data_IF_256747197084
#
_entry.id   IF_256747197084
#
_cell.length_a   1.000
_cell.length_b   1.000
_cell.length_c   1.000
_cell.angle_alpha   90.00
_cell.angle_beta   90.00
_cell.angle_gamma   90.00
#
_symmetry.space_group_name_H-M   'P 1'
#
loop_
_entity.id
_entity.type
_entity.pdbx_description
1 polymer ?
#
# COMPACT_ATOMS: atom_id res chain seq x y z
N UNK A 1 -15.16 8.02 -29.77
CA UNK A 1 -14.07 7.35 -30.01
C UNK A 1 -13.49 7.71 -28.58
N UNK A 2 -13.02 6.51 -28.61
CA UNK A 2 -12.02 6.32 -27.22
C UNK A 2 -10.46 6.37 -27.64
N UNK A 3 -10.90 7.57 -27.43
CA UNK A 3 -9.39 7.90 -27.86
C UNK A 3 -8.05 7.71 -26.76
N UNK A 4 -6.90 6.80 -27.34
CA UNK A 4 -5.75 6.89 -26.17
C UNK A 4 -5.15 7.62 -25.15
N UNK A 5 -5.12 7.38 -23.85
CA UNK A 5 -5.08 8.93 -23.14
C UNK A 5 -3.82 8.48 -22.42
N UNK A 6 -2.53 9.14 -22.83
CA UNK A 6 -0.71 9.01 -21.93
C UNK A 6 -0.73 9.57 -21.03
N UNK A 7 -0.79 8.91 -19.61
CA UNK A 7 -0.58 9.58 -18.48
C UNK A 7 0.59 9.20 -17.83
N UNK A 8 1.27 10.68 -16.91
CA UNK A 8 2.70 10.27 -16.39
C UNK A 8 2.85 10.55 -14.75
N UNK A 9 3.62 10.17 -14.23
CA UNK A 9 3.55 10.07 -12.85
C UNK A 9 5.14 10.26 -12.14
N UNK A 10 5.33 10.34 -10.67
CA UNK A 10 6.79 10.67 -10.42
C UNK A 10 6.58 9.93 -9.03
N UNK A 11 7.55 9.75 -8.84
CA UNK A 11 7.44 9.46 -7.13
C UNK A 11 9.48 9.72 -6.93
N UNK A 12 9.54 9.95 -5.30
CA UNK A 12 10.48 9.88 -4.49
C UNK A 12 10.89 9.51 -3.33
N UNK A 13 11.62 8.48 -3.04
CA UNK A 13 11.77 7.74 -1.53
C UNK A 13 13.23 7.76 -1.13
N UNK A 14 13.16 8.39 -0.07
CA UNK A 14 13.94 8.14 0.74
C UNK A 14 14.20 7.29 1.73
N UNK A 15 15.07 6.48 1.93
CA UNK A 15 15.36 5.61 2.81
C UNK A 15 16.60 5.03 3.36
N UNK A 16 16.55 4.94 4.75
CA UNK A 16 18.02 5.36 5.58
C UNK A 16 18.21 3.64 5.14
N UNK A 17 19.60 3.13 5.28
CA UNK A 17 20.04 1.89 5.10
C UNK A 17 20.08 0.91 6.43
N UNK A 18 20.38 2.09 7.37
CA UNK A 18 20.76 1.27 8.93
C UNK A 18 19.54 1.25 9.78
N UNK A 19 18.03 2.07 9.79
CA UNK A 19 17.33 2.60 10.79
C UNK A 19 15.91 1.94 10.68
N UNK A 20 15.79 1.54 8.91
CA UNK A 20 14.35 1.24 8.53
C UNK A 20 13.46 2.39 8.23
N UNK A 21 14.17 3.34 8.44
CA UNK A 21 12.74 4.42 8.56
C UNK A 21 13.26 4.90 6.95
N UNK A 22 12.09 5.48 6.48
CA UNK A 22 11.47 5.79 4.88
C UNK A 22 10.36 6.68 4.86
N UNK A 23 10.81 7.67 4.01
CA UNK A 23 9.66 8.86 3.37
C UNK A 23 9.54 8.89 2.09
N UNK A 24 8.77 8.77 1.56
CA UNK A 24 8.23 9.15 -0.03
C UNK A 24 7.22 10.25 -0.10
N UNK A 25 7.53 10.45 -1.48
CA UNK A 25 6.61 11.70 -2.14
C UNK A 25 6.34 11.35 -3.51
N UNK A 26 4.99 11.18 -3.48
CA UNK A 26 4.65 10.68 -4.84
C UNK A 26 3.47 11.11 -5.93
N UNK A 27 3.30 11.25 -6.86
CA UNK A 27 2.29 12.16 -7.91
C UNK A 27 2.06 11.32 -9.15
N UNK A 28 1.23 10.47 -8.95
CA UNK A 28 1.33 8.53 -10.05
C UNK A 28 0.69 9.65 -11.47
N UNK A 29 -0.25 10.63 -11.33
CA UNK A 29 -0.95 11.51 -12.69
C UNK A 29 -0.69 12.45 -12.22
N UNK A 30 -0.03 13.32 -13.67
CA UNK A 30 0.59 14.39 -13.65
C UNK A 30 -0.25 14.98 -14.65
N UNK A 31 -0.91 14.66 -15.60
CA UNK A 31 -1.54 15.46 -16.48
C UNK A 31 -3.37 15.00 -16.10
N UNK A 32 -3.82 16.01 -16.02
CA UNK A 32 -5.78 16.16 -15.98
C UNK A 32 -6.43 16.16 -17.40
N UNK A 33 -6.89 15.53 -17.32
CA UNK A 33 -7.83 15.22 -18.30
C UNK A 33 -9.58 16.02 -18.02
N UNK A 34 -9.85 16.64 -18.85
CA UNK A 34 -11.04 16.99 -18.25
C UNK A 34 -12.50 16.40 -19.31
N UNK A 35 -12.89 15.44 -19.16
CA UNK A 35 -14.15 14.54 -19.88
C UNK A 35 -15.51 15.67 -20.10
N UNK A 36 -15.05 16.61 -19.96
CA UNK A 36 -16.49 17.95 -20.17
C UNK A 36 -17.52 17.58 -21.18
N UNK A 37 -18.49 16.85 -20.77
CA UNK A 37 -19.48 17.39 -22.22
C UNK A 37 -20.57 18.50 -21.09
N UNK A 38 -21.13 19.49 -21.69
CA UNK A 38 -21.49 20.68 -21.66
C UNK A 38 -22.81 20.09 -20.31
N UNK A 39 -22.68 19.23 -19.56
CA UNK A 39 -23.86 19.20 -18.49
C UNK A 39 -22.70 18.09 -17.03
N UNK A 40 -21.89 18.76 -16.77
CA UNK A 40 -21.35 18.01 -15.45
C UNK A 40 -20.38 16.95 -15.53
N UNK A 41 -18.90 17.89 -16.36
CA UNK A 41 -18.07 16.90 -16.90
C UNK A 41 -17.19 16.62 -15.10
N UNK A 42 -16.81 15.24 -15.17
CA UNK A 42 -15.97 14.76 -14.14
C UNK A 42 -14.54 15.26 -14.71
N UNK A 43 -14.14 16.13 -13.35
CA UNK A 43 -12.40 16.67 -13.47
C UNK A 43 -11.52 15.69 -13.03
N UNK A 44 -10.69 15.03 -14.00
CA UNK A 44 -9.90 14.28 -12.75
C UNK A 44 -8.93 15.06 -11.71
N UNK A 45 -9.03 14.34 -10.60
CA UNK A 45 -7.94 15.22 -9.71
C UNK A 45 -6.87 14.55 -9.75
N UNK A 46 -5.50 15.45 -9.79
CA UNK A 46 -4.20 15.16 -9.33
C UNK A 46 -4.22 14.41 -8.02
N UNK A 47 -3.57 13.59 -7.53
CA UNK A 47 -3.11 13.60 -6.17
C UNK A 47 -1.73 13.53 -5.42
N UNK A 48 -1.11 13.73 -4.88
CA UNK A 48 -0.22 14.20 -4.30
C UNK A 48 -0.37 13.21 -3.07
N UNK A 49 0.90 11.85 -2.97
CA UNK A 49 0.81 10.81 -2.03
C UNK A 49 1.99 11.19 -1.31
N UNK A 50 1.98 11.20 -0.18
CA UNK A 50 3.30 11.44 1.43
C UNK A 50 3.00 10.06 2.17
N UNK A 51 4.45 9.62 2.24
CA UNK A 51 4.20 8.56 3.01
C UNK A 51 5.38 8.18 4.08
N UNK A 52 5.20 7.86 4.94
CA UNK A 52 6.34 7.91 6.32
C UNK A 52 6.30 6.68 6.50
N UNK A 53 7.15 5.61 6.78
CA UNK A 53 7.15 4.41 7.54
C UNK A 53 8.83 4.32 8.08
N UNK A 54 8.58 2.93 9.09
CA UNK A 54 9.50 2.62 9.71
C UNK A 54 9.85 1.06 9.91
N UNK A 55 10.81 0.20 10.06
CA UNK A 55 11.05 -0.62 10.29
C UNK A 55 11.51 -1.43 11.83
N UNK A 56 11.29 -1.80 12.81
CA UNK A 56 11.50 -2.13 14.07
C UNK A 56 11.63 -2.93 14.52
N UNK A 57 12.53 -3.96 14.40
CA UNK A 57 13.13 -5.04 14.50
C UNK A 57 12.90 -5.30 16.49
N UNK A 58 12.08 -5.85 17.06
CA UNK A 58 11.84 -6.13 18.40
C UNK A 58 12.65 -7.23 19.22
N UNK A 59 12.94 -8.06 18.16
CA UNK A 59 13.64 -9.27 18.46
C UNK A 59 13.66 -10.39 17.48
N UNK A 60 14.25 -11.52 17.40
CA UNK A 60 14.52 -12.27 15.88
C UNK A 60 13.26 -13.02 15.24
N UNK A 61 12.25 -12.97 16.35
CA UNK A 61 10.86 -13.21 15.79
C UNK A 61 9.81 -12.34 15.12
N UNK A 62 9.92 -11.28 16.20
CA UNK A 62 8.85 -10.01 15.66
C UNK A 62 10.00 -8.85 14.95
N UNK A 63 8.89 -8.87 13.86
CA UNK A 63 9.19 -7.34 13.24
C UNK A 63 8.12 -6.53 13.25
N UNK A 64 7.95 -5.28 13.81
CA UNK A 64 6.87 -4.08 13.33
C UNK A 64 7.24 -3.31 12.48
N UNK A 65 6.31 -2.59 11.43
CA UNK A 65 6.15 -1.86 10.27
C UNK A 65 5.27 -0.62 10.36
N UNK A 66 5.35 0.07 10.95
CA UNK A 66 3.94 1.19 11.61
C UNK A 66 4.41 1.88 10.16
N UNK A 67 3.66 2.58 9.59
CA UNK A 67 3.32 3.49 8.42
C UNK A 67 1.82 4.27 8.54
N UNK A 68 2.53 5.51 7.80
CA UNK A 68 1.39 6.65 7.64
C UNK A 68 1.56 7.37 6.37
N UNK A 69 -0.13 7.32 5.45
CA UNK A 69 0.36 8.27 4.72
C UNK A 69 -0.99 9.13 4.61
N UNK A 70 -0.55 10.50 3.65
CA UNK A 70 -1.51 11.28 3.30
C UNK A 70 -1.35 11.19 2.28
N UNK A 71 -2.94 11.99 1.73
CA UNK A 71 -3.59 12.09 0.21
C UNK A 71 -3.96 13.21 0.06
N UNK A 72 -3.11 14.29 -0.57
CA UNK A 72 -3.52 15.19 -0.97
C UNK A 72 -4.05 16.09 -2.34
N UNK A 73 -5.54 16.48 -2.50
CA UNK A 73 -5.57 16.82 -3.84
C UNK A 73 -6.15 18.58 -4.02
N UNK A 74 -6.35 19.13 -4.37
CA UNK A 74 -6.55 20.63 -4.54
C UNK A 74 -7.69 20.51 -4.53
N UNK A 75 -8.55 20.13 -4.65
CA UNK A 75 -10.49 20.69 -4.21
C UNK A 75 -11.29 19.20 -3.35
N UNK A 76 -9.69 18.65 -2.63
CA UNK A 76 -10.63 17.48 -1.52
C UNK A 76 -10.00 17.70 -0.55
N UNK A 77 -10.23 17.50 1.05
CA UNK A 77 -10.27 17.42 2.30
C UNK A 77 -8.69 16.55 2.11
N UNK A 78 -8.00 16.45 3.02
CA UNK A 78 -6.60 15.86 2.96
C UNK A 78 -7.55 14.49 3.75
N UNK A 79 -7.14 12.99 3.09
CA UNK A 79 -7.24 11.77 3.48
C UNK A 79 -5.61 11.32 3.85
N UNK A 80 -6.25 10.78 5.23
CA UNK A 80 -4.72 10.03 5.68
C UNK A 80 -4.94 8.78 6.39
N UNK A 81 -4.35 7.88 5.90
CA UNK A 81 -4.66 6.95 6.81
C UNK A 81 -2.94 5.95 7.83
N UNK A 82 -3.39 5.47 8.43
CA UNK A 82 -2.00 4.93 9.49
C UNK A 82 -2.40 2.71 9.49
N UNK A 83 -0.91 2.52 8.94
CA UNK A 83 -1.32 0.91 9.64
C UNK A 83 -0.04 0.34 10.34
N UNK A 84 -0.20 -0.56 11.07
CA UNK A 84 0.96 -1.44 11.85
C UNK A 84 0.91 -2.18 11.48
N UNK A 85 1.49 -3.20 10.69
CA UNK A 85 2.06 -4.46 10.54
C UNK A 85 2.66 -5.21 11.43
N UNK A 86 2.52 -6.05 11.83
CA UNK A 86 3.90 -7.26 12.81
C UNK A 86 4.16 -8.65 11.90
N UNK A 87 5.27 -8.72 11.62
CA UNK A 87 5.93 -9.91 10.87
C UNK A 87 6.40 -10.64 12.56
N UNK A 88 5.70 -12.11 12.16
CA UNK A 88 6.26 -12.68 13.20
C UNK A 88 6.99 -13.92 12.53
N UNK A 89 8.33 -14.21 12.90
CA UNK A 89 8.91 -15.69 12.57
C UNK A 89 9.32 -15.30 11.04
N UNK A 90 9.09 -14.00 10.32
CA UNK A 90 9.03 -13.82 8.97
C UNK A 90 8.47 -15.11 7.92
N UNK A 91 7.14 -15.26 8.44
CA UNK A 91 6.45 -16.09 8.08
C UNK A 91 5.09 -16.02 8.33
N UNK A 92 4.58 -14.88 9.07
CA UNK A 92 2.99 -14.57 9.02
C UNK A 92 3.06 -13.18 9.67
N UNK A 93 2.57 -12.63 8.85
CA UNK A 93 1.88 -10.88 8.98
C UNK A 93 0.73 -11.16 9.84
N UNK A 94 0.67 -9.81 10.52
CA UNK A 94 -0.96 -9.47 10.85
C UNK A 94 -1.09 -7.95 11.04
N UNK A 95 -1.67 -7.09 10.59
CA UNK A 95 -1.92 -5.84 10.35
C UNK A 95 -2.91 -5.10 10.76
N UNK A 96 -3.10 -3.62 11.08
CA UNK A 96 -4.14 -2.97 11.19
C UNK A 96 -4.24 -1.93 10.43
N UNK A 97 -5.11 -1.48 9.79
CA UNK A 97 -5.40 0.21 8.84
C UNK A 97 -6.27 0.52 9.14
N UNK A 98 -6.30 1.99 10.12
CA UNK A 98 -7.04 2.87 9.69
C UNK A 98 -7.29 3.94 8.93
N UNK A 99 -8.03 4.24 7.90
CA UNK A 99 -8.60 5.28 6.95
C UNK A 99 -9.58 6.36 7.97
N UNK A 100 -8.64 7.59 8.24
CA UNK A 100 -9.57 8.89 8.84
C UNK A 100 -10.72 8.77 8.46
N UNK A 101 -11.84 8.55 9.02
CA UNK A 101 -13.17 8.58 7.96
C UNK A 101 -13.82 8.12 7.31
N UNK A 102 -13.52 7.02 7.06
CA UNK A 102 -13.61 6.09 5.59
C UNK A 102 -13.98 4.70 6.32
N UNK A 103 -12.39 3.86 7.04
CA UNK A 103 -12.51 2.59 7.37
C UNK A 103 -11.25 2.27 8.42
N UNK A 104 -11.63 0.86 8.71
CA UNK A 104 -11.00 -0.03 9.43
C UNK A 104 -10.46 -1.05 8.67
N UNK A 105 -9.30 -1.83 8.83
CA UNK A 105 -8.97 -2.60 7.68
C UNK A 105 -8.37 -3.84 8.80
N UNK A 106 -8.19 -5.05 8.92
CA UNK A 106 -7.27 -5.89 9.22
C UNK A 106 -7.05 -6.84 7.69
N UNK A 107 -5.44 -6.93 8.31
CA UNK A 107 -4.34 -7.95 7.06
C UNK A 107 -3.90 -8.95 7.73
N UNK A 108 -4.02 -9.97 6.84
CA UNK A 108 -3.61 -11.26 7.50
C UNK A 108 -2.74 -11.80 6.34
N UNK A 109 -1.42 -12.35 6.35
CA UNK A 109 -0.66 -12.66 5.24
C UNK A 109 0.37 -13.91 6.04
N UNK A 110 0.42 -14.70 5.00
CA UNK A 110 1.27 -15.85 5.32
C UNK A 110 1.99 -16.58 4.32
N UNK A 111 3.79 -16.43 4.56
CA UNK A 111 4.59 -16.82 3.76
C UNK A 111 4.48 -18.39 3.60
N UNK A 112 3.58 -19.26 2.45
CA UNK A 112 3.18 -20.66 2.89
C UNK A 112 4.19 -21.31 2.02
N UNK A 113 5.10 -20.67 1.14
CA UNK A 113 6.97 -21.31 0.57
C UNK A 113 7.43 -20.14 0.02
N UNK A 114 8.89 -20.49 0.33
CA UNK A 114 9.90 -19.69 -0.06
C UNK A 114 9.51 -18.36 -1.27
N UNK A 115 8.40 -19.21 -2.18
CA UNK A 115 8.05 -18.92 -3.64
C UNK A 115 6.54 -18.05 -3.93
N UNK A 116 5.64 -18.71 -2.68
CA UNK A 116 4.49 -18.04 -2.66
C UNK A 116 3.96 -17.74 -0.75
N UNK A 117 3.70 -16.07 -1.33
CA UNK A 117 2.54 -16.02 -0.06
C UNK A 117 1.40 -15.28 -0.52
N UNK A 118 0.45 -15.72 0.37
CA UNK A 118 -0.70 -15.39 0.68
C UNK A 118 -1.41 -14.35 1.26
N UNK A 119 -2.37 -13.57 0.92
CA UNK A 119 -2.35 -12.65 1.80
C UNK A 119 -4.00 -12.35 2.11
N UNK A 120 -4.83 -11.80 2.36
CA UNK A 120 -6.07 -11.80 3.17
C UNK A 120 -6.30 -10.39 4.05
N UNK A 121 -7.19 -9.37 3.12
CA UNK A 121 -7.40 -7.91 3.62
C UNK A 121 -8.99 -8.26 4.05
N UNK A 122 -9.50 -8.14 5.26
CA UNK A 122 -10.82 -7.76 5.32
C UNK A 122 -10.89 -5.49 6.00
N UNK A 123 -11.96 -5.24 5.27
CA UNK A 123 -12.05 -3.76 5.74
C UNK A 123 -13.61 -3.50 5.79
N UNK A 124 -13.71 -2.82 6.74
CA UNK A 124 -14.92 -2.91 7.50
C UNK A 124 -15.22 -0.45 7.47
N UNK A 125 -16.17 -0.25 6.39
CA UNK A 125 -16.62 1.37 6.55
C UNK A 125 -17.15 1.53 7.38
N UNK A 126 -16.66 2.68 7.80
CA UNK A 126 -17.43 3.56 9.26
C UNK A 126 -17.74 4.93 8.81
N UNK A 127 -17.49 5.13 7.35
CA UNK A 127 -18.66 6.39 6.94
C UNK A 127 -19.79 6.00 6.41
N UNK A 128 -20.13 7.57 6.10
CA UNK A 128 -22.17 6.88 6.10
C UNK A 128 -22.03 5.98 4.59
N UNK A 129 -20.94 5.33 3.94
CA UNK A 129 -20.69 4.55 2.83
C UNK A 129 -21.15 2.85 3.13
N UNK A 130 -21.31 2.80 4.58
CA UNK A 130 -21.68 2.15 5.14
C UNK A 130 -23.26 1.39 5.15
N UNK A 131 -23.81 2.10 4.76
CA UNK A 131 -25.60 1.92 4.55
C UNK A 131 -25.65 1.71 3.18
N UNK A 132 -24.40 1.92 2.40
CA UNK A 132 -24.48 0.62 0.98
C UNK A 132 -23.21 -0.43 0.58
N UNK A 133 -22.39 -0.31 1.33
CA UNK A 133 -21.37 -1.03 1.62
C UNK A 133 -20.79 -1.79 2.83
N UNK A 134 -21.07 -3.03 2.89
CA UNK A 134 -21.26 -3.58 4.41
C UNK A 134 -19.78 -3.99 4.94
N UNK A 135 -18.80 -4.63 3.99
CA UNK A 135 -17.37 -5.29 4.10
C UNK A 135 -16.44 -5.72 2.74
N UNK A 136 -15.52 -5.24 2.94
CA UNK A 136 -14.69 -5.60 1.59
C UNK A 136 -13.99 -6.63 2.22
N UNK A 137 -13.71 -7.70 1.34
CA UNK A 137 -12.71 -9.00 1.72
C UNK A 137 -12.07 -9.02 0.15
N UNK A 138 -11.00 -9.71 0.20
CA UNK A 138 -9.75 -9.36 -0.88
C UNK A 138 -8.86 -10.39 -0.64
N UNK A 139 -8.29 -11.22 -1.38
CA UNK A 139 -7.59 -12.18 -1.52
C UNK A 139 -6.48 -12.32 -2.29
N UNK A 140 -5.20 -11.95 -2.03
CA UNK A 140 -4.10 -11.83 -2.46
C UNK A 140 -3.33 -13.02 -2.76
N UNK A 141 -2.64 -13.42 -3.82
CA UNK A 141 -1.65 -14.34 -4.05
C UNK A 141 -0.54 -13.71 -4.63
N UNK A 142 0.84 -13.80 -3.99
CA UNK A 142 2.01 -13.38 -4.54
C UNK A 142 3.03 -14.57 -5.39
N UNK A 143 3.40 -14.71 -6.01
CA UNK A 143 4.64 -15.71 -6.61
C UNK A 143 5.99 -14.81 -6.42
N UNK A 144 7.51 -15.05 -6.08
CA UNK A 144 7.97 -14.84 -6.14
C UNK A 144 8.94 -15.73 -7.39
N UNK A 145 9.67 -14.87 -8.21
CA UNK A 145 10.05 -15.65 -9.75
C UNK A 145 11.87 -14.80 -9.14
N UNK A 146 12.79 -15.93 -8.57
CA UNK A 146 13.77 -15.71 -8.72
C UNK A 146 15.19 -15.76 -9.50
N UNK A 147 15.60 -15.06 -9.98
CA UNK A 147 16.89 -15.61 -10.96
C UNK A 147 18.01 -16.30 -10.50
N UNK A 148 18.66 -16.67 -11.48
CA UNK A 148 19.58 -17.80 -11.55
C UNK A 148 20.71 -17.47 -10.18
N UNK A 149 20.98 -16.18 -10.56
CA UNK A 149 21.82 -15.49 -9.42
C UNK A 149 20.86 -15.98 -7.66
N UNK A 150 19.74 -15.01 -7.71
CA UNK A 150 19.38 -15.35 -6.47
C UNK A 150 19.03 -16.60 -5.67
N UNK A 151 19.27 -17.81 -6.72
CA UNK A 151 18.94 -19.02 -6.22
C UNK A 151 20.45 -19.55 -5.46
N UNK A 152 21.26 -19.37 -6.24
CA UNK A 152 22.58 -19.88 -5.62
C UNK A 152 23.13 -18.51 -4.32
N UNK A 153 22.84 -17.06 -4.21
CA UNK A 153 22.65 -16.66 -2.47
C UNK A 153 22.14 -17.46 -1.50
N UNK A 154 20.74 -17.77 -1.82
CA UNK A 154 19.86 -18.30 -1.00
C UNK A 154 20.51 -19.75 -0.32
N UNK A 155 20.75 -20.52 -1.59
CA UNK A 155 21.78 -21.77 -1.10
C UNK A 155 23.09 -22.00 -0.04
N UNK A 156 23.54 -20.37 -0.92
CA UNK A 156 24.77 -20.13 0.46
C UNK A 156 24.45 -19.76 1.72
N UNK A 157 23.28 -19.21 1.88
CA UNK A 157 22.62 -18.82 2.87
C UNK A 157 22.09 -20.23 3.99
N UNK A 158 21.71 -20.91 3.21
CA UNK A 158 21.01 -21.89 3.93
C UNK A 158 22.33 -22.96 4.46
N UNK A 159 23.18 -23.09 4.06
CA UNK A 159 24.27 -23.77 4.64
C UNK A 159 25.37 -23.66 6.05
#
# INVERSE_FOLDING_TARGET
STGMMFNMGWGVRIARKNQGFYASVSMPRILKYDFGNKSGGYKDASYVYVMLGNKIEINDDLTLYPNAMARIATDAPISWDAQLMANLKQKLDVGLTYRHQDSWGLRLGVQASKKMYIGYVYEMPTSEISLVSNQTHELGLRFFIFTKEQKEQSKEMSR
#
